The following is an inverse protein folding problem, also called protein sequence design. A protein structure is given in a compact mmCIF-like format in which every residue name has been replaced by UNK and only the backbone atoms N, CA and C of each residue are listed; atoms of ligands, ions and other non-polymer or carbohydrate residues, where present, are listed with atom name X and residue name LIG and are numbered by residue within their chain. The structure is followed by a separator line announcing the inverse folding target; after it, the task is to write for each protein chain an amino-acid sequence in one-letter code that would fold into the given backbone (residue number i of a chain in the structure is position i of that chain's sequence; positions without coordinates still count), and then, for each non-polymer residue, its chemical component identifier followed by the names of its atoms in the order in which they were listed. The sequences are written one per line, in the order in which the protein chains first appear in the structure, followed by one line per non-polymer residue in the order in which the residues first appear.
data_IF_652047880025
#
_entry.id   IF_652047880025
#
_cell.length_a   1.000
_cell.length_b   1.000
_cell.length_c   1.000
_cell.angle_alpha   90.00
_cell.angle_beta   90.00
_cell.angle_gamma   90.00
#
_symmetry.space_group_name_H-M   'P 1'
#
loop_
_entity.id
_entity.type
_entity.pdbx_description
1 polymer ?
#
# COMPACT_ATOMS: atom_id res chain seq x y z
N UNK A 1 9.81 5.20 -2.60
CA UNK A 1 10.76 4.17 -2.05
C UNK A 1 12.32 4.43 -2.80
N UNK A 2 11.98 3.79 -4.09
CA UNK A 2 13.03 3.74 -4.95
C UNK A 2 13.75 5.23 -5.13
N UNK A 3 12.90 6.66 -5.24
CA UNK A 3 14.14 7.70 -4.59
C UNK A 3 14.50 8.26 -3.27
N UNK A 4 14.20 6.80 -2.67
CA UNK A 4 14.53 7.18 -1.49
C UNK A 4 15.87 6.07 -1.18
N UNK A 5 16.08 5.98 -1.92
CA UNK A 5 17.46 4.32 -2.45
C UNK A 5 16.88 3.32 -1.89
N UNK A 6 15.73 2.69 -1.88
CA UNK A 6 15.33 1.18 -0.94
C UNK A 6 15.54 0.58 -2.78
N UNK A 7 15.94 -0.60 -2.60
CA UNK A 7 15.46 -1.89 -3.25
C UNK A 7 13.98 -2.41 -3.03
N UNK A 8 13.64 -2.15 -4.26
CA UNK A 8 11.86 -2.27 -4.42
C UNK A 8 12.14 -3.14 -5.60
N UNK A 9 10.94 -4.56 -5.16
CA UNK A 9 10.09 -4.97 -6.20
C UNK A 9 8.45 -4.50 -6.25
N UNK A 10 8.29 -4.44 -7.46
CA UNK A 10 7.09 -3.95 -7.67
C UNK A 10 6.01 -5.46 -8.38
N UNK A 11 5.25 -5.69 -7.89
CA UNK A 11 4.33 -6.87 -8.20
C UNK A 11 3.11 -6.58 -8.48
N UNK A 12 2.91 -7.35 -9.32
CA UNK A 12 1.47 -7.17 -10.62
C UNK A 12 0.92 -8.73 -10.87
N UNK A 13 -0.09 -9.08 -10.97
CA UNK A 13 -0.82 -10.38 -11.52
C UNK A 13 -0.68 -10.36 -12.90
N UNK A 14 -0.96 -9.15 -13.53
CA UNK A 14 -0.46 -9.05 -15.16
C UNK A 14 0.89 -9.00 -15.65
N UNK A 15 0.99 -10.36 -16.55
CA UNK A 15 1.86 -10.64 -17.12
C UNK A 15 2.57 -9.48 -18.22
N UNK A 16 0.96 -8.50 -19.08
CA UNK A 16 2.01 -7.94 -19.92
C UNK A 16 2.12 -6.49 -19.57
N UNK A 17 1.69 -6.01 -18.19
CA UNK A 17 2.35 -4.85 -17.31
C UNK A 17 3.76 -4.92 -16.76
N UNK A 18 4.02 -6.30 -16.58
CA UNK A 18 5.09 -6.76 -16.35
C UNK A 18 6.54 -6.50 -17.68
N UNK A 19 5.89 -7.16 -18.65
CA UNK A 19 6.39 -6.69 -20.17
C UNK A 19 6.80 -5.39 -20.50
N UNK A 20 5.26 -4.42 -20.03
CA UNK A 20 5.95 -3.22 -20.22
C UNK A 20 6.82 -2.80 -19.82
N UNK A 21 6.61 -2.79 -18.72
CA UNK A 21 8.01 -2.11 -17.43
C UNK A 21 9.25 -2.44 -18.29
N UNK A 22 9.46 -4.19 -18.02
CA UNK A 22 10.46 -4.33 -18.58
C UNK A 22 10.64 -4.22 -19.94
N UNK A 23 10.09 -3.53 -20.61
CA UNK A 23 10.35 -2.70 -22.14
C UNK A 23 10.38 -1.40 -21.97
N UNK A 24 10.38 -0.55 -20.96
CA UNK A 24 10.92 0.53 -20.62
C UNK A 24 11.70 0.38 -19.19
N UNK A 25 12.92 -0.70 -19.58
CA UNK A 25 13.85 -0.87 -18.35
C UNK A 25 13.32 -0.31 -17.03
N UNK A 26 12.12 -0.69 -16.60
CA UNK A 26 12.24 -0.41 -15.57
C UNK A 26 11.51 0.85 -14.61
N UNK A 27 11.92 1.80 -15.89
CA UNK A 27 11.62 3.50 -15.25
C UNK A 27 10.04 3.53 -15.09
N UNK A 28 9.97 4.40 -14.22
CA UNK A 28 8.56 4.87 -14.20
C UNK A 28 8.80 6.19 -14.35
N UNK A 29 7.96 7.61 -15.05
CA UNK A 29 7.72 9.01 -15.02
C UNK A 29 7.12 9.23 -13.71
N UNK A 30 7.48 10.32 -12.58
CA UNK A 30 6.52 11.44 -12.46
C UNK A 30 6.42 12.46 -12.44
N UNK A 31 5.26 13.06 -12.51
CA UNK A 31 4.60 14.44 -12.67
C UNK A 31 4.00 15.10 -11.12
N UNK A 32 3.99 16.26 -10.70
CA UNK A 32 2.82 16.64 -9.52
C UNK A 32 3.61 17.55 -8.79
N UNK A 33 3.16 17.02 -6.91
CA UNK A 33 3.80 17.73 -5.89
C UNK A 33 5.40 17.48 -5.51
N UNK A 34 6.39 16.76 -6.29
CA UNK A 34 7.54 16.19 -6.50
C UNK A 34 8.66 17.02 -7.47
N UNK A 35 7.67 17.83 -8.15
CA UNK A 35 8.13 17.96 -9.83
C UNK A 35 8.23 17.02 -10.68
N UNK A 36 8.91 17.16 -11.95
CA UNK A 36 9.33 16.04 -12.63
C UNK A 36 10.27 15.13 -12.52
N UNK A 37 10.24 14.09 -13.25
CA UNK A 37 11.61 13.13 -13.19
C UNK A 37 11.06 11.40 -13.26
N UNK A 38 12.16 11.08 -13.21
CA UNK A 38 11.59 9.39 -13.38
C UNK A 38 12.94 8.44 -12.27
N UNK A 39 12.25 7.40 -12.32
CA UNK A 39 12.85 6.56 -10.99
C UNK A 39 12.79 5.24 -11.61
N UNK A 40 14.13 4.34 -12.14
CA UNK A 40 14.22 2.53 -12.32
C UNK A 40 13.98 2.21 -10.94
N UNK A 41 12.98 1.17 -11.15
CA UNK A 41 12.46 0.29 -9.64
C UNK A 41 13.37 -0.81 -10.05
N UNK A 42 13.79 -1.51 -9.31
CA UNK A 42 15.11 -2.87 -9.11
C UNK A 42 14.31 -3.72 -9.85
N UNK A 43 13.18 -4.60 -9.32
CA UNK A 43 12.72 -5.33 -9.33
C UNK A 43 11.36 -5.55 -9.87
N UNK A 44 10.21 -5.86 -11.53
CA UNK A 44 9.15 -6.08 -11.76
C UNK A 44 9.02 -7.57 -11.73
N UNK A 45 7.94 -8.07 -10.95
CA UNK A 45 7.54 -9.59 -10.86
C UNK A 45 6.42 -9.95 -11.06
N UNK A 46 5.73 -10.60 -11.73
CA UNK A 46 4.04 -11.40 -11.42
C UNK A 46 4.20 -12.84 -10.57
N UNK A 47 5.48 -13.08 -10.37
CA UNK A 47 6.07 -14.03 -9.31
C UNK A 47 5.79 -13.66 -7.54
N UNK A 48 4.74 -14.01 -6.91
CA UNK A 48 4.28 -13.61 -5.80
C UNK A 48 6.12 -14.26 -4.77
N UNK A 49 6.60 -14.95 -4.64
CA UNK A 49 7.97 -15.63 -4.22
C UNK A 49 8.88 -14.71 -4.38
N UNK A 50 9.25 -14.16 -5.77
CA UNK A 50 10.13 -13.23 -5.90
C UNK A 50 9.69 -12.37 -5.20
N UNK A 51 8.80 -11.48 -5.24
CA UNK A 51 8.23 -10.02 -4.33
C UNK A 51 8.12 -10.08 -3.41
N UNK A 52 8.32 -11.19 -2.55
CA UNK A 52 8.27 -11.40 -0.95
C UNK A 52 9.17 -11.92 -0.31
N UNK A 53 9.67 -13.12 -0.89
CA UNK A 53 10.77 -13.63 0.62
C UNK A 53 11.50 -13.38 0.99
N UNK A 54 12.00 -11.80 0.05
CA UNK A 54 13.57 -11.50 0.71
C UNK A 54 12.87 -10.14 1.64
N UNK A 55 11.16 -9.81 1.52
CA UNK A 55 11.09 -8.44 1.69
C UNK A 55 11.02 -8.08 2.95
N UNK A 56 11.93 -6.68 4.21
CA UNK A 56 11.42 -6.87 5.04
C UNK A 56 10.07 -5.84 5.84
N UNK A 57 9.95 -5.30 4.37
CA UNK A 57 8.22 -4.15 4.47
C UNK A 57 7.77 -4.91 3.04
N UNK A 58 6.47 -5.50 3.36
CA UNK A 58 5.54 -5.33 2.51
C UNK A 58 4.27 -4.40 1.88
N UNK A 59 4.55 -3.78 1.30
CA UNK A 59 3.30 -2.26 0.89
C UNK A 59 2.33 -2.91 -0.29
N UNK A 60 0.93 -2.84 0.88
CA UNK A 60 0.06 -3.55 0.00
C UNK A 60 -1.09 -2.45 -0.27
N UNK A 61 -0.58 -1.62 -1.63
CA UNK A 61 -1.77 -0.56 -2.09
C UNK A 61 -2.75 -1.23 -3.00
N UNK A 62 -3.36 -1.77 -2.60
CA UNK A 62 -4.72 -2.65 -3.67
C UNK A 62 -6.14 -2.32 -3.30
N UNK A 63 -7.20 -1.84 -4.07
CA UNK A 63 -8.59 -2.04 -3.45
C UNK A 63 -8.76 -3.05 -2.48
N UNK A 64 -9.88 -3.17 -1.43
CA UNK A 64 -10.28 -3.88 -0.26
C UNK A 64 -10.70 -5.01 -1.01
N UNK A 65 -11.29 -5.04 -2.45
CA UNK A 65 -11.96 -6.50 -2.88
C UNK A 65 -10.43 -7.05 -3.53
N UNK A 66 -9.77 -6.10 -3.44
CA UNK A 66 -8.41 -7.69 -4.10
C UNK A 66 -7.41 -7.80 -2.66
N UNK A 67 -7.75 -7.73 -1.38
CA UNK A 67 -6.80 -7.89 -0.56
C UNK A 67 -6.40 -9.39 -0.43
N UNK A 68 -8.05 -10.10 -0.25
CA UNK A 68 -7.97 -11.64 0.23
C UNK A 68 -7.05 -12.57 -1.19
N UNK A 69 -7.07 -12.34 -2.48
CA UNK A 69 -6.28 -12.87 -3.48
C UNK A 69 -4.55 -12.05 -3.37
N UNK A 70 -4.88 -11.29 -2.82
CA UNK A 70 -3.05 -10.85 -2.82
C UNK A 70 -2.36 -11.82 -1.17
N UNK A 71 -3.12 -11.84 -0.35
CA UNK A 71 -3.22 -12.20 0.78
C UNK A 71 -2.53 -13.74 1.20
N UNK A 72 -3.68 -14.18 0.04
CA UNK A 72 -3.48 -15.48 0.32
C UNK A 72 -2.57 -15.98 -0.52
N UNK A 73 -2.13 -15.41 -1.88
CA UNK A 73 -0.83 -15.13 -2.33
C UNK A 73 0.36 -15.24 -1.96
N UNK A 74 0.52 -14.43 -1.12
CA UNK A 74 1.75 -14.15 -0.15
C UNK A 74 2.01 -14.77 0.70
N UNK A 75 1.01 -15.86 1.30
CA UNK A 75 1.09 -16.11 2.50
C UNK A 75 2.17 -17.64 2.64
N UNK A 76 2.58 -18.32 1.58
CA UNK A 76 3.54 -19.13 2.05
C UNK A 76 4.72 -18.68 1.67
N UNK A 77 5.06 -17.78 1.04
CA UNK A 77 6.51 -16.60 1.08
C UNK A 77 6.86 -15.80 1.91
N UNK A 78 6.06 -15.04 3.10
CA UNK A 78 6.43 -14.46 3.82
C UNK A 78 7.16 -14.51 4.82
N UNK A 79 8.26 -14.23 5.28
CA UNK A 79 8.99 -14.72 6.27
C UNK A 79 8.02 -13.74 7.87
N UNK A 80 8.51 -14.77 8.64
CA UNK A 80 7.88 -14.51 10.12
C UNK A 80 8.05 -12.72 10.44
N UNK A 81 9.77 -12.27 10.37
CA UNK A 81 9.28 -11.13 10.57
C UNK A 81 9.33 -9.86 9.47
N UNK A 82 8.94 -10.33 8.28
CA UNK A 82 8.38 -9.46 7.36
C UNK A 82 6.93 -8.93 8.16
N UNK A 83 7.25 -6.84 7.98
CA UNK A 83 5.96 -6.26 8.21
C UNK A 83 5.11 -5.85 6.71
N UNK A 84 3.45 -6.31 6.88
CA UNK A 84 2.81 -5.99 6.26
C UNK A 84 2.58 -4.64 6.23
N UNK A 85 2.53 -3.59 5.50
CA UNK A 85 1.82 -2.23 5.23
C UNK A 85 0.72 -2.01 4.79
N UNK A 86 -0.39 -2.37 4.75
CA UNK A 86 -1.78 -1.77 4.45
C UNK A 86 -1.74 -0.69 4.19
N UNK A 87 -2.09 0.23 2.67
CA UNK A 87 -1.67 1.37 2.61
C UNK A 87 -2.55 1.80 1.83
N UNK A 88 -4.10 2.16 2.17
CA UNK A 88 -5.16 2.16 3.06
C UNK A 88 -5.01 0.48 3.41
N UNK A 89 -5.69 -0.05 4.52
CA UNK A 89 -5.94 -1.52 4.79
C UNK A 89 -7.12 -1.15 4.86
N UNK A 90 -8.27 -0.09 4.57
CA UNK A 90 -9.69 -0.04 4.59
C UNK A 90 -10.34 -0.10 5.87
N UNK A 91 -11.43 -0.96 5.72
CA UNK A 91 -12.46 -0.71 7.25
C UNK A 91 -11.99 -2.73 8.03
N UNK A 92 -11.26 -2.72 8.80
CA UNK A 92 -10.68 -4.27 9.26
C UNK A 92 -10.13 -4.93 8.54
N UNK A 93 -9.20 -3.95 7.60
CA UNK A 93 -8.30 -4.67 6.85
C UNK A 93 -7.12 -5.51 7.59
N UNK A 94 -6.24 -4.87 8.33
CA UNK A 94 -5.31 -5.89 9.16
C UNK A 94 -5.57 -6.60 10.16
N UNK A 95 -6.88 -7.02 10.84
CA UNK A 95 -7.72 -8.21 11.47
C UNK A 95 -7.82 -9.25 10.31
N UNK A 96 -8.41 -8.15 9.35
CA UNK A 96 -8.73 -9.76 8.59
C UNK A 96 -7.55 -10.23 7.49
N UNK A 97 -6.73 -9.12 7.34
CA UNK A 97 -5.15 -10.05 7.22
C UNK A 97 -4.56 -11.02 8.14
N UNK A 98 -4.46 -10.49 9.43
CA UNK A 98 -4.39 -11.41 10.57
C UNK A 98 -5.06 -12.91 10.59
N UNK A 99 -6.04 -12.51 10.10
CA UNK A 99 -6.86 -14.38 10.36
C UNK A 99 -6.71 -14.76 9.17
N UNK A 100 -6.07 -14.20 7.62
CA UNK A 100 -5.82 -15.21 6.72
C UNK A 100 -4.58 -15.62 6.74
N UNK A 101 -3.42 -14.63 7.04
CA UNK A 101 -1.80 -15.20 7.10
C UNK A 101 -1.82 -15.92 8.78
N UNK A 102 -2.68 -15.76 9.45
CA UNK A 102 -2.14 -16.71 10.99
C UNK A 102 -1.31 -16.15 11.97
N UNK A 103 -1.21 -14.46 11.54
CA UNK A 103 0.08 -13.74 12.16
C UNK A 103 -0.17 -12.89 12.59
N UNK A 104 0.64 -11.95 13.09
CA UNK A 104 0.83 -10.65 13.55
C UNK A 104 1.51 -9.71 12.67
N UNK A 105 2.19 -8.71 13.11
CA UNK A 105 3.36 -7.77 12.26
C UNK A 105 2.55 -7.16 11.13
N UNK A 106 1.25 -6.59 11.21
CA UNK A 106 0.61 -6.12 10.05
C UNK A 106 -0.06 -4.79 10.92
N UNK A 107 0.46 -3.63 9.66
CA UNK A 107 0.14 -2.17 9.81
C UNK A 107 -0.80 -2.04 8.89
N UNK A 108 -2.43 -0.91 9.45
CA UNK A 108 -2.86 -0.42 8.70
C UNK A 108 -3.38 1.15 8.93
N UNK A 109 -2.74 1.94 7.90
CA UNK A 109 -3.21 2.93 7.58
C UNK A 109 -4.65 3.66 7.66
N UNK A 110 -5.03 4.45 8.04
CA UNK A 110 -6.37 5.37 7.89
C UNK A 110 -6.62 5.95 6.69
N UNK A 111 -5.71 6.08 6.15
CA UNK A 111 -6.01 7.15 4.68
C UNK A 111 -4.22 6.88 3.64
N UNK A 112 -4.77 7.00 2.74
CA UNK A 112 -3.31 6.93 1.51
C UNK A 112 -2.18 7.55 1.99
N UNK A 113 -0.68 6.74 2.10
CA UNK A 113 0.25 7.89 2.65
C UNK A 113 0.62 9.22 1.47
N UNK A 114 0.18 8.69 -0.11
CA UNK A 114 0.04 9.57 -0.95
C UNK A 114 -1.22 9.42 -2.25
N UNK A 115 -1.55 10.61 -2.75
CA UNK A 115 -2.29 10.37 -3.66
C UNK A 115 -1.84 10.66 -5.30
N UNK A 116 -1.82 9.68 -6.17
CA UNK A 116 -1.44 9.46 -7.06
C UNK A 116 -2.08 9.03 -7.89
N UNK A 117 -2.09 8.88 -9.21
CA UNK A 117 -2.63 8.76 -10.60
C UNK A 117 -1.40 8.26 -11.57
N UNK A 118 -2.00 6.98 -11.94
CA UNK A 118 -1.44 6.80 -13.43
C UNK A 118 -1.80 7.40 -14.41
N UNK A 119 -1.00 7.57 -15.53
CA UNK A 119 -1.43 8.43 -16.38
C UNK A 119 -1.56 7.64 -17.81
N UNK A 120 0.15 6.83 -17.52
CA UNK A 120 0.03 5.54 -18.09
C UNK A 120 0.58 4.54 -17.65
N UNK A 121 0.39 3.35 -17.93
CA UNK A 121 1.37 2.13 -17.63
C UNK A 121 3.17 2.28 -17.13
N UNK A 122 3.26 3.36 -17.66
CA UNK A 122 4.63 3.60 -16.87
C UNK A 122 4.74 5.10 -16.73
N UNK A 123 3.80 5.69 -16.13
CA UNK A 123 4.26 7.34 -15.32
C UNK A 123 2.27 7.71 -14.41
N UNK A 124 2.94 8.34 -13.38
CA UNK A 124 2.22 8.85 -12.39
C UNK A 124 2.28 10.01 -12.35
N UNK A 125 1.33 10.38 -11.66
CA UNK A 125 0.79 12.26 -11.26
C UNK A 125 0.59 12.03 -10.00
N UNK A 126 1.43 12.82 -8.76
CA UNK A 126 1.55 12.51 -7.43
C UNK A 126 0.69 13.98 -6.98
N UNK A 127 -0.63 13.73 -6.68
CA UNK A 127 -1.19 15.19 -6.24
C UNK A 127 -0.76 15.57 -5.00
N UNK A 128 -0.68 14.61 -4.23
CA UNK A 128 -0.71 15.15 -2.50
C UNK A 128 0.85 14.03 -1.98
N UNK A 129 1.44 14.54 -1.24
CA UNK A 129 2.34 13.53 -0.26
C UNK A 129 2.78 14.46 1.18
N UNK A 130 3.77 13.50 2.07
CA UNK A 130 3.89 14.35 3.33
C UNK A 130 3.17 14.43 3.93
N UNK A 131 1.77 14.22 4.03
CA UNK A 131 0.81 14.41 5.20
C UNK A 131 1.40 13.45 6.21
N UNK A 132 0.74 13.52 7.34
CA UNK A 132 0.81 12.82 8.71
C UNK A 132 -0.16 11.57 8.14
N UNK A 133 0.12 10.36 8.78
CA UNK A 133 -1.31 9.22 8.27
C UNK A 133 -1.12 8.41 9.67
N UNK A 134 -2.39 8.12 10.26
CA UNK A 134 -1.97 7.58 11.38
C UNK A 134 -2.29 6.10 10.77
N UNK A 135 -1.67 5.13 11.98
CA UNK A 135 -0.93 3.55 11.69
C UNK A 135 -1.44 2.73 12.66
N UNK A 136 -2.41 2.33 12.28
CA UNK A 136 -2.66 1.16 13.55
C UNK A 136 -1.72 -0.43 13.43
N UNK A 137 -1.01 -1.28 14.59
CA UNK A 137 -0.09 -1.91 14.38
C UNK A 137 -1.22 -3.33 14.79
N UNK A 138 -1.30 -4.39 14.64
CA UNK A 138 -1.88 -5.70 14.86
C UNK A 138 -0.75 -6.52 15.34
N UNK A 139 -0.64 -7.25 16.43
CA UNK A 139 -1.00 -7.03 17.45
C UNK A 139 -0.41 -5.70 18.21
N UNK A 140 -1.28 -4.72 18.88
CA UNK A 140 -0.85 -3.30 19.20
C UNK A 140 0.50 -3.33 20.38
N UNK A 141 0.84 -4.48 20.84
CA UNK A 141 2.09 -4.25 21.17
C UNK A 141 2.91 -4.91 20.62
N UNK A 142 3.68 -4.11 19.18
CA UNK A 142 4.03 -4.71 18.49
C UNK A 142 4.11 -3.09 18.04
N UNK A 143 3.23 -2.29 18.03
CA UNK A 143 3.46 -1.34 17.48
C UNK A 143 4.75 -0.15 17.18
N UNK A 144 5.61 0.34 18.07
CA UNK A 144 6.75 0.32 18.36
C UNK A 144 8.03 -0.02 16.97
N UNK A 145 7.86 -1.62 17.31
CA UNK A 145 8.62 -2.42 16.46
C UNK A 145 8.20 -2.48 14.95
N UNK A 146 7.26 -2.06 14.63
CA UNK A 146 6.58 -2.52 13.42
C UNK A 146 6.44 -1.03 12.87
N UNK A 147 6.39 0.22 13.60
CA UNK A 147 6.55 1.64 13.14
C UNK A 147 7.96 1.64 12.68
N UNK A 148 8.97 1.48 13.52
CA UNK A 148 10.22 1.64 13.34
C UNK A 148 10.75 0.95 11.99
N UNK A 149 10.37 0.03 11.09
CA UNK A 149 10.27 -0.76 10.01
C UNK A 149 9.67 0.40 9.25
N UNK A 150 8.19 0.59 9.31
CA UNK A 150 7.52 1.19 8.69
C UNK A 150 8.09 2.95 7.83
N UNK A 151 8.67 3.92 9.33
CA UNK A 151 9.24 4.97 9.16
C UNK A 151 10.26 5.05 8.75
N UNK A 152 11.20 4.35 8.55
CA UNK A 152 12.43 4.57 7.68
C UNK A 152 11.78 4.84 5.97
N UNK A 153 10.82 4.32 5.61
CA UNK A 153 10.01 4.50 4.20
C UNK A 153 8.58 5.48 4.22
N UNK A 154 8.55 5.71 5.18
CA UNK A 154 7.23 6.57 5.38
C UNK A 154 7.67 7.30 6.78
N UNK A 155 8.21 8.17 6.64
CA UNK A 155 8.72 9.11 8.01
C UNK A 155 7.35 10.14 8.51
N UNK A 156 6.66 10.13 7.58
CA UNK A 156 5.13 10.68 8.40
C UNK A 156 4.33 10.14 8.72
N UNK A 157 4.51 8.90 9.29
CA UNK A 157 3.70 7.85 10.03
C UNK A 157 3.51 8.01 11.22
N UNK A 158 1.99 8.51 11.81
CA UNK A 158 1.80 8.71 13.28
C UNK A 158 1.56 7.10 13.88
N UNK A 159 1.46 6.97 15.06
CA UNK A 159 1.48 5.53 15.51
C UNK A 159 -0.22 6.19 16.05
N UNK A 160 -1.53 5.18 15.70
CA UNK A 160 -2.35 5.02 16.11
C UNK A 160 -2.35 3.66 17.56
N UNK A 161 -3.33 3.96 18.54
CA UNK A 161 -3.52 3.26 19.65
C UNK A 161 -3.65 1.92 19.55
N UNK A 162 -4.46 1.36 17.88
CA UNK A 162 -4.55 0.05 17.42
C UNK A 162 -5.17 0.13 16.02
N UNK A 163 -4.93 -0.75 15.59
CA UNK A 163 -6.19 -1.17 14.70
C UNK A 163 -7.48 -0.82 14.19
N UNK A 164 -8.14 -0.89 15.32
CA UNK A 164 -9.58 -0.38 15.28
C UNK A 164 -9.31 1.41 15.17
N UNK A 165 -8.74 2.31 15.75
CA UNK A 165 -8.51 3.61 15.55
C UNK A 165 -8.15 3.68 14.11
N UNK A 166 -6.77 3.46 13.33
CA UNK A 166 -7.08 3.39 12.28
C UNK A 166 -7.70 3.05 11.26
N UNK A 167 -8.66 1.85 11.43
CA UNK A 167 -9.82 1.71 10.75
C UNK A 167 -11.46 2.23 10.80
N UNK A 168 -11.45 2.68 11.97
CA UNK A 168 -12.61 3.61 12.47
C UNK A 168 -12.28 5.00 12.09
N UNK A 169 -11.21 5.95 12.01
CA UNK A 169 -10.92 6.78 11.71
C UNK A 169 -11.04 7.25 10.21
N UNK A 170 -11.42 5.97 9.25
CA UNK A 170 -10.91 6.24 7.52
C UNK A 170 -11.43 6.68 7.27
N UNK A 171 -11.79 8.26 6.74
CA UNK A 171 -12.72 8.74 6.24
C UNK A 171 -13.70 8.49 5.50
N UNK A 172 -12.71 8.20 4.26
CA UNK A 172 -13.53 7.32 2.95
C UNK A 172 -14.73 6.76 3.16
N UNK A 173 -14.52 5.85 4.36
CA UNK A 173 -16.12 5.29 4.19
C UNK A 173 -17.02 5.84 4.88
N UNK A 174 -16.79 7.10 5.76
CA UNK A 174 -17.51 7.58 6.21
C UNK A 174 -18.14 9.11 5.25
N UNK A 175 -17.46 9.62 4.38
CA UNK A 175 -17.45 10.59 3.13
C UNK A 175 -18.31 9.74 1.64
N UNK A 176 -17.90 8.66 1.33
CA UNK A 176 -18.04 8.39 -0.03
C UNK A 176 -19.45 7.80 -0.01
N UNK A 177 -19.77 6.77 1.10
CA UNK A 177 -21.35 5.88 0.51
C UNK A 177 -22.34 7.33 0.67
N UNK A 178 -22.39 8.45 1.85
CA UNK A 178 -23.45 9.20 1.72
C UNK A 178 -22.81 9.75 0.59
N UNK A 179 -22.02 10.37 0.42
CA UNK A 179 -21.59 11.51 -1.04
C UNK A 179 -22.38 10.50 -2.44
N UNK A 180 -22.27 9.08 -2.54
CA UNK A 180 -22.61 8.74 -3.71
C UNK A 180 -24.46 8.58 -3.09
N UNK A 181 -25.19 7.99 -1.88
CA UNK A 181 -26.29 7.94 -1.70
C UNK A 181 -26.74 9.18 -2.22
N UNK A 182 -26.58 10.43 -1.44
CA UNK A 182 -27.31 11.72 -1.51
C UNK A 182 -27.31 12.57 -3.17
N UNK A 183 -26.25 11.73 -4.10
CA UNK A 183 -26.33 12.35 -5.51
C UNK A 183 -26.47 10.83 -6.26
N UNK A 184 -27.16 10.30 -6.22
CA UNK A 184 -27.48 9.13 -6.84
C UNK A 184 -28.33 9.59 -8.65
N UNK A 185 -29.15 10.44 -8.01
CA UNK A 185 -29.48 11.17 -9.20
C UNK A 185 -28.78 11.57 -10.14
N UNK A 186 -27.75 12.42 -9.63
CA UNK A 186 -26.91 12.99 -10.37
C UNK A 186 -25.75 12.30 -11.25
N UNK A 187 -25.67 11.07 -10.85
CA UNK A 187 -25.00 10.04 -11.40
C UNK A 187 -25.20 9.18 -12.34
N UNK A 188 -26.40 9.32 -12.29
CA UNK A 188 -27.49 8.45 -13.66
C UNK A 188 -27.69 9.63 -15.08
N UNK A 189 -27.24 10.75 -14.79
CA UNK A 189 -27.43 11.71 -15.69
C UNK A 189 -25.74 12.49 -16.55
#
# INVERSE_FOLDING_TARGET
LTLRGYEVCLFTFSAARVETLHNNDNVISYTGVWGEGSCRVAHVSNSMEEAVSGADLVVMNVPGTGHERYLNAMKPYLRGDTVLYMNPGHTGGALRAAHILGRGRIAEANTLSYIARKTSETSVHVSSSDKPVTVGVFPAKDTEAVLEVIRKAYPYVVAGRDVLESSLCNINAMFHPPGVVLNAGWIEH
#
